data_IF_400622026613
#
_entry.id   IF_400622026613
#
_cell.length_a   1.000
_cell.length_b   1.000
_cell.length_c   1.000
_cell.angle_alpha   90.00
_cell.angle_beta   90.00
_cell.angle_gamma   90.00
#
_symmetry.space_group_name_H-M   'P 1'
#
loop_
_entity.id
_entity.type
_entity.pdbx_description
1 polymer ?
#
# COMPACT_ATOMS: atom_id res chain seq x y z
N UNK A 1 -15.20 18.81 7.61
CA UNK A 1 -15.80 19.78 7.56
C UNK A 1 -14.89 20.96 7.87
N UNK A 2 -14.30 21.64 6.74
CA UNK A 2 -13.49 22.93 7.03
C UNK A 2 -14.39 24.00 7.13
N UNK A 3 -14.52 24.90 8.14
CA UNK A 3 -15.14 25.55 8.41
C UNK A 3 -14.40 27.40 8.20
N UNK A 4 -14.37 27.64 6.90
CA UNK A 4 -13.91 28.86 6.64
C UNK A 4 -14.62 29.88 6.99
N UNK A 5 -13.77 30.67 7.84
CA UNK A 5 -14.51 31.68 7.99
C UNK A 5 -15.43 32.27 7.28
N UNK A 6 -16.20 33.05 7.80
CA UNK A 6 -17.53 33.91 7.54
C UNK A 6 -17.13 35.20 7.50
N UNK A 7 -16.80 35.63 6.45
CA UNK A 7 -16.39 36.91 5.93
C UNK A 7 -16.25 36.92 4.51
N UNK A 8 -16.93 37.59 3.73
CA UNK A 8 -16.85 37.69 2.47
C UNK A 8 -17.93 36.93 1.38
N UNK A 9 -18.76 37.61 0.69
CA UNK A 9 -19.88 36.96 -0.05
C UNK A 9 -19.56 36.12 -1.53
N UNK A 10 -17.73 36.13 -1.80
CA UNK A 10 -17.22 35.76 -2.73
C UNK A 10 -16.31 34.27 -2.12
N UNK A 11 -17.32 32.95 -1.22
CA UNK A 11 -16.57 31.80 -1.60
C UNK A 11 -16.02 31.38 -2.89
N UNK A 12 -15.13 30.75 -3.25
CA UNK A 12 -15.21 29.57 -4.36
C UNK A 12 -16.55 28.35 -4.22
N UNK A 13 -17.26 27.89 -4.82
CA UNK A 13 -17.64 26.66 -4.87
C UNK A 13 -16.87 25.83 -5.21
N UNK A 14 -16.62 24.77 -3.67
CA UNK A 14 -16.04 23.63 -4.04
C UNK A 14 -16.39 22.52 -3.70
N UNK A 15 -16.51 22.02 -5.19
CA UNK A 15 -16.87 20.30 -5.20
C UNK A 15 -15.72 18.74 -5.10
N UNK A 16 -16.33 18.19 -4.31
CA UNK A 16 -15.68 16.61 -4.20
C UNK A 16 -15.25 15.98 -5.09
N UNK A 17 -14.75 16.29 -6.03
CA UNK A 17 -14.58 15.04 -6.60
C UNK A 17 -13.92 14.11 -6.67
N UNK A 18 -14.19 12.57 -6.99
CA UNK A 18 -13.97 11.17 -7.11
C UNK A 18 -12.49 11.13 -7.70
N UNK A 19 -11.46 10.86 -7.08
CA UNK A 19 -10.32 9.94 -8.23
C UNK A 19 -10.99 9.66 -9.29
N UNK A 20 -10.64 9.57 -10.62
CA UNK A 20 -11.46 8.53 -11.85
C UNK A 20 -10.07 7.77 -12.01
N UNK A 21 -10.93 6.59 -12.60
CA UNK A 21 -10.37 5.54 -12.88
C UNK A 21 -10.29 5.61 -14.16
N UNK A 22 -8.92 5.25 -14.41
CA UNK A 22 -8.49 5.04 -16.19
C UNK A 22 -8.65 3.71 -16.13
N UNK A 23 -8.89 3.35 -17.21
CA UNK A 23 -8.60 1.87 -18.08
C UNK A 23 -7.88 1.54 -18.89
N UNK A 24 -7.06 1.46 -18.16
CA UNK A 24 -5.30 0.90 -18.88
C UNK A 24 -5.04 -0.72 -19.30
N UNK A 25 -4.70 -0.53 -20.25
CA UNK A 25 -3.90 -2.24 -20.89
C UNK A 25 -3.14 -2.81 -19.99
N UNK A 26 -3.36 -4.11 -19.41
CA UNK A 26 -2.44 -4.96 -18.84
C UNK A 26 -1.00 -5.37 -19.87
N UNK A 27 -0.28 -5.47 -19.25
CA UNK A 27 1.00 -6.17 -19.65
C UNK A 27 1.33 -7.15 -19.17
N UNK A 28 1.49 -8.55 -19.48
CA UNK A 28 1.68 -9.51 -18.71
C UNK A 28 3.22 -9.17 -18.05
N UNK A 29 3.66 -9.56 -16.56
CA UNK A 29 4.80 -9.10 -15.94
C UNK A 29 5.07 -11.13 -15.76
N UNK A 30 6.41 -10.70 -16.56
CA UNK A 30 6.71 -12.19 -16.96
C UNK A 30 7.65 -12.57 -15.59
N UNK A 31 7.85 -11.95 -14.65
CA UNK A 31 9.08 -12.39 -13.78
C UNK A 31 8.61 -13.26 -12.77
N UNK A 32 9.50 -14.45 -12.66
CA UNK A 32 8.70 -15.58 -12.03
C UNK A 32 9.44 -15.17 -10.40
N UNK A 33 8.39 -15.19 -9.83
CA UNK A 33 8.93 -15.67 -8.30
C UNK A 33 8.59 -16.94 -7.46
N UNK A 34 9.45 -17.73 -7.06
CA UNK A 34 9.74 -18.65 -6.23
C UNK A 34 8.72 -19.07 -5.80
N UNK A 35 8.38 -18.29 -4.94
CA UNK A 35 7.16 -18.60 -4.40
C UNK A 35 5.64 -18.08 -4.39
N UNK A 36 4.87 -19.26 -4.21
CA UNK A 36 3.59 -19.15 -4.74
C UNK A 36 2.86 -18.13 -4.19
N UNK A 37 3.20 -17.73 -2.97
CA UNK A 37 1.83 -16.33 -2.20
C UNK A 37 2.69 -15.19 -2.03
N UNK A 38 2.64 -14.26 -2.51
CA UNK A 38 3.57 -13.19 -2.61
C UNK A 38 2.15 -12.22 -2.17
N UNK A 39 2.98 -11.52 -0.61
CA UNK A 39 2.05 -10.07 -0.62
C UNK A 39 3.11 -9.18 -1.38
N UNK A 40 2.62 -7.77 -2.20
CA UNK A 40 3.06 -6.87 -2.58
C UNK A 40 2.99 -5.63 -1.94
N UNK A 41 4.27 -4.88 -1.76
CA UNK A 41 3.94 -3.35 -1.07
C UNK A 41 4.63 -2.67 -2.12
N UNK A 42 4.01 -1.00 -2.28
CA UNK A 42 4.49 -0.47 -3.04
C UNK A 42 5.01 1.43 -2.13
N UNK A 43 5.95 1.82 -1.92
CA UNK A 43 6.85 2.70 -1.11
C UNK A 43 7.97 3.20 -1.53
N UNK A 44 8.19 4.66 -1.74
CA UNK A 44 9.42 5.04 -1.09
C UNK A 44 9.96 4.53 0.64
N UNK A 45 11.16 4.67 0.50
CA UNK A 45 11.94 4.75 1.49
C UNK A 45 11.65 5.93 2.30
N UNK A 46 11.54 6.03 3.63
CA UNK A 46 10.98 7.01 4.53
C UNK A 46 9.97 6.82 5.43
N UNK A 47 10.11 7.86 6.41
CA UNK A 47 9.77 7.61 7.89
C UNK A 47 7.96 6.97 7.77
N UNK A 48 7.12 8.17 7.18
CA UNK A 48 5.79 8.33 6.92
C UNK A 48 5.21 6.80 6.24
N UNK A 49 6.22 6.47 5.13
CA UNK A 49 5.97 5.17 4.59
C UNK A 49 6.29 4.13 5.55
N UNK A 50 6.77 3.94 6.48
CA UNK A 50 6.98 3.06 7.81
C UNK A 50 7.40 1.84 6.94
N UNK A 51 7.84 1.70 5.59
CA UNK A 51 8.82 0.66 4.49
C UNK A 51 8.99 -0.46 5.90
N UNK A 52 10.47 -0.24 6.17
CA UNK A 52 10.91 -1.01 6.93
C UNK A 52 10.88 -1.44 8.25
N UNK A 53 9.69 -1.11 8.59
CA UNK A 53 9.12 -2.04 9.85
C UNK A 53 7.94 -2.89 9.30
N UNK A 54 7.36 -2.64 8.54
CA UNK A 54 6.23 -3.20 7.37
C UNK A 54 7.34 -4.00 6.77
N UNK A 55 8.09 -4.26 6.07
CA UNK A 55 9.09 -5.48 5.64
C UNK A 55 9.60 -6.53 6.97
N UNK A 56 10.16 -5.45 8.15
CA UNK A 56 10.40 -6.01 9.12
C UNK A 56 9.52 -6.96 9.93
N UNK A 57 7.92 -6.75 10.24
CA UNK A 57 6.76 -7.16 10.79
C UNK A 57 6.25 -8.55 9.80
N UNK A 58 6.45 -8.23 8.53
CA UNK A 58 6.36 -9.50 7.86
C UNK A 58 7.43 -10.35 7.35
N UNK A 59 8.44 -9.86 7.90
CA UNK A 59 9.67 -11.13 7.56
C UNK A 59 9.65 -12.08 8.93
N UNK A 60 9.16 -11.31 10.39
CA UNK A 60 9.19 -11.93 11.60
C UNK A 60 7.85 -13.01 11.89
N UNK A 61 6.65 -12.54 10.77
CA UNK A 61 5.17 -13.33 11.20
C UNK A 61 6.12 -14.42 10.27
N UNK A 62 6.03 -14.43 9.10
CA UNK A 62 6.85 -15.33 8.43
C UNK A 62 7.67 -16.00 8.51
N UNK A 63 8.44 -15.93 9.31
CA UNK A 63 10.16 -16.25 9.41
C UNK A 63 10.48 -17.62 9.05
N UNK A 64 9.61 -18.52 9.02
CA UNK A 64 9.63 -19.97 8.82
C UNK A 64 8.98 -20.13 7.92
N UNK A 65 8.79 -19.42 7.07
CA UNK A 65 7.54 -19.99 5.98
C UNK A 65 8.31 -19.57 4.56
N UNK A 66 9.02 -20.94 3.92
CA UNK A 66 9.31 -20.81 2.32
C UNK A 66 8.60 -20.02 1.19
N UNK A 67 7.35 -20.90 1.41
CA UNK A 67 6.63 -20.71 0.42
C UNK A 67 6.07 -19.61 0.51
N UNK A 68 5.91 -18.22 1.21
CA UNK A 68 5.55 -16.93 1.31
C UNK A 68 6.48 -16.09 0.96
N UNK A 69 6.35 -14.90 0.36
CA UNK A 69 7.45 -13.83 -0.19
C UNK A 69 6.48 -12.57 0.09
N UNK A 70 7.60 -11.51 -0.19
CA UNK A 70 7.10 -9.79 -0.08
C UNK A 70 7.53 -9.33 -1.19
N UNK A 71 7.25 -8.70 -2.34
CA UNK A 71 6.87 -8.34 -3.35
C UNK A 71 7.05 -7.24 -2.70
N UNK A 72 8.71 -6.26 -3.02
CA UNK A 72 9.11 -5.26 -2.24
C UNK A 72 9.16 -3.76 -3.67
N UNK A 73 8.42 -3.19 -4.14
CA UNK A 73 8.73 -1.88 -5.49
C UNK A 73 8.78 -0.72 -4.23
N UNK A 74 10.20 -0.60 -4.39
CA UNK A 74 10.36 0.80 -3.98
C UNK A 74 11.45 1.42 -4.67
N UNK A 75 11.94 3.02 -4.24
CA UNK A 75 12.92 3.44 -4.66
C UNK A 75 13.41 4.30 -3.16
N UNK A 76 14.59 5.02 -2.97
CA UNK A 76 14.76 6.00 -2.43
C UNK A 76 13.86 7.11 -2.58
N UNK A 77 14.70 8.06 -3.66
CA UNK A 77 14.66 9.22 -4.41
C UNK A 77 13.85 9.08 -5.94
N UNK A 78 14.43 8.45 -6.79
CA UNK A 78 13.83 8.15 -8.24
C UNK A 78 14.34 6.63 -8.23
N UNK A 79 14.65 6.48 -9.62
CA UNK A 79 14.64 5.48 -10.40
C UNK A 79 16.41 5.12 -10.76
N UNK A 80 16.98 5.91 -10.74
CA UNK A 80 18.52 6.10 -11.20
C UNK A 80 19.80 4.64 -10.73
N UNK A 81 20.69 4.54 -11.28
CA UNK A 81 21.34 3.13 -11.13
C UNK A 81 22.18 3.53 -9.32
N UNK A 82 22.37 4.87 -8.85
CA UNK A 82 22.81 5.18 -7.54
C UNK A 82 21.43 4.68 -6.45
N UNK A 83 20.11 5.02 -7.23
CA UNK A 83 19.06 3.98 -6.04
C UNK A 83 19.02 3.31 -5.74
N UNK A 84 19.07 2.76 -6.86
CA UNK A 84 18.58 0.86 -6.81
C UNK A 84 20.01 0.29 -6.03
N UNK A 85 21.25 1.01 -5.86
CA UNK A 85 21.97 0.17 -5.36
C UNK A 85 21.51 0.84 -3.73
N UNK A 86 21.44 1.85 -3.24
CA UNK A 86 20.78 2.64 -1.80
C UNK A 86 20.10 1.95 -1.72
N UNK A 87 18.98 1.69 -2.66
CA UNK A 87 17.41 0.76 -1.99
C UNK A 87 18.06 -1.08 -1.54
N UNK A 88 18.78 -1.55 -2.59
CA UNK A 88 19.40 -2.92 -2.47
C UNK A 88 19.93 -2.64 -1.01
N UNK A 89 21.06 -1.62 -1.19
CA UNK A 89 21.96 -1.71 0.48
C UNK A 89 20.94 -1.72 1.66
N UNK A 90 20.09 -0.43 1.78
CA UNK A 90 18.97 -0.36 2.54
C UNK A 90 18.33 -1.88 2.81
N UNK A 91 17.87 -2.56 1.67
CA UNK A 91 16.73 -3.88 1.98
C UNK A 91 18.01 -4.68 2.75
N UNK A 92 19.14 -4.98 2.02
CA UNK A 92 20.15 -5.81 2.64
C UNK A 92 20.65 -5.80 4.16
N UNK A 93 20.62 -4.88 4.52
CA UNK A 93 21.55 -3.92 5.72
C UNK A 93 19.91 -4.34 6.89
N UNK A 94 18.99 -4.22 6.71
CA UNK A 94 17.51 -4.79 7.13
C UNK A 94 17.16 -6.41 7.23
N UNK A 95 17.68 -7.04 6.30
CA UNK A 95 17.22 -8.21 6.41
C UNK A 95 18.42 -9.56 7.20
N UNK A 96 19.60 -8.34 7.52
CA UNK A 96 20.93 -8.95 7.70
C UNK A 96 20.57 -8.62 9.47
N UNK A 97 19.56 -7.44 9.58
CA UNK A 97 19.42 -7.53 11.15
C UNK A 97 19.80 -8.50 12.47
N UNK A 98 20.58 -8.59 13.69
CA UNK A 98 19.61 -9.79 14.11
C UNK A 98 18.17 -10.40 14.68
N UNK A 99 17.19 -9.28 13.81
CA UNK A 99 15.61 -9.30 14.50
C UNK A 99 15.85 -11.01 13.33
N UNK A 100 15.81 -10.45 12.01
CA UNK A 100 15.54 -10.92 10.46
C UNK A 100 16.47 -11.79 10.23
N UNK A 101 17.71 -12.32 10.73
CA UNK A 101 18.46 -13.18 9.90
C UNK A 101 18.15 -14.47 10.36
N UNK A 102 18.42 -15.30 9.07
CA UNK A 102 17.72 -16.56 9.02
C UNK A 102 16.76 -17.19 8.75
N UNK A 103 15.71 -15.90 7.89
CA UNK A 103 14.54 -16.49 7.62
C UNK A 103 13.94 -16.98 6.17
N UNK A 104 13.17 -17.92 6.60
CA UNK A 104 12.68 -18.73 5.48
C UNK A 104 12.21 -18.02 4.42
N UNK A 105 10.98 -17.04 4.69
CA UNK A 105 10.85 -16.07 3.80
C UNK A 105 11.12 -15.56 2.91
N UNK A 106 10.82 -14.78 1.77
CA UNK A 106 11.34 -14.36 0.74
C UNK A 106 10.99 -12.87 0.66
N UNK A 107 11.96 -12.00 0.54
CA UNK A 107 11.74 -10.50 -0.17
C UNK A 107 12.14 -10.39 -0.98
N UNK A 108 11.79 -10.05 -1.93
CA UNK A 108 11.97 -9.63 -3.53
C UNK A 108 11.85 -7.82 -3.66
N UNK A 109 13.22 -7.00 -4.04
CA UNK A 109 13.00 -5.85 -4.92
C UNK A 109 13.09 -5.70 -5.91
N UNK A 110 12.03 -4.48 -6.03
CA UNK A 110 11.75 -4.44 -7.62
C UNK A 110 11.89 -2.96 -7.91
N UNK A 111 13.18 -2.16 -8.16
CA UNK A 111 13.52 -0.97 -8.35
C UNK A 111 13.80 -0.93 -9.95
N UNK A 112 13.10 0.72 -10.19
CA UNK A 112 13.02 1.37 -11.62
C UNK A 112 11.42 1.91 -11.81
N UNK A 113 11.01 2.64 -13.11
CA UNK A 113 10.23 2.85 -13.49
C UNK A 113 9.70 1.51 -14.38
N UNK A 114 8.12 1.76 -14.23
CA UNK A 114 6.99 0.92 -14.86
C UNK A 114 5.84 1.48 -15.57
N UNK A 115 5.41 1.03 -16.53
CA UNK A 115 4.69 1.99 -16.94
C UNK A 115 2.90 1.64 -16.32
N UNK A 116 2.06 2.49 -16.67
CA UNK A 116 0.58 1.74 -16.01
C UNK A 116 0.43 0.62 -16.06
N UNK A 117 0.60 -0.47 -17.74
CA UNK A 117 0.43 -1.42 -17.75
C UNK A 117 0.98 -2.28 -17.48
N UNK A 118 2.10 -1.98 -17.50
CA UNK A 118 3.39 -2.66 -16.37
C UNK A 118 3.23 -3.07 -14.88
N UNK A 119 2.45 -2.41 -14.11
CA UNK A 119 1.79 -1.91 -13.19
C UNK A 119 0.82 -2.81 -12.84
N UNK A 120 0.25 -2.94 -13.88
CA UNK A 120 -1.54 -3.68 -14.11
C UNK A 120 -1.06 -5.03 -13.98
N UNK A 121 -0.33 -5.08 -14.56
CA UNK A 121 0.26 -6.45 -14.85
C UNK A 121 1.04 -7.61 -13.33
N UNK A 122 1.34 -6.13 -12.94
CA UNK A 122 2.29 -6.43 -11.15
C UNK A 122 1.26 -7.34 -10.33
N UNK A 123 0.25 -6.25 -10.54
CA UNK A 123 -0.93 -6.44 -9.47
C UNK A 123 -1.60 -7.57 -9.94
N UNK A 124 -1.65 -8.07 -11.05
CA UNK A 124 -2.36 -9.01 -12.11
C UNK A 124 -1.72 -10.19 -12.03
N UNK A 125 -1.00 -10.51 -11.23
CA UNK A 125 0.19 -11.68 -11.57
C UNK A 125 -0.11 -12.90 -10.01
N UNK A 126 -0.01 -13.77 -11.03
CA UNK A 126 -1.07 -15.06 -10.52
C UNK A 126 0.15 -15.70 -8.68
N UNK A 127 1.04 -15.01 -8.89
CA UNK A 127 1.82 -15.06 -7.61
C UNK A 127 1.52 -14.17 -6.66
N UNK A 128 0.87 -13.27 -6.56
CA UNK A 128 0.71 -11.79 -6.03
C UNK A 128 -1.10 -12.27 -5.56
N UNK A 129 -1.11 -12.03 -3.84
CA UNK A 129 -2.34 -12.80 -3.64
C UNK A 129 -2.82 -11.82 -2.63
N UNK A 130 -1.78 -10.67 -2.04
CA UNK A 130 -2.21 -9.64 -1.32
C UNK A 130 -1.24 -8.35 -1.28
N UNK A 131 -2.62 -7.11 -1.05
CA UNK A 131 -1.38 -5.98 -1.12
C UNK A 131 -0.83 -5.34 0.54
N UNK A 132 0.21 -4.87 0.95
CA UNK A 132 0.18 -4.61 2.53
C UNK A 132 1.06 -2.96 2.52
N UNK A 133 0.28 -2.40 2.74
CA UNK A 133 0.73 -0.52 3.04
C UNK A 133 0.31 -0.48 4.77
N UNK A 134 1.55 -0.27 5.70
CA UNK A 134 1.28 0.14 7.10
C UNK A 134 2.27 1.74 6.87
N UNK A 135 1.92 2.43 6.01
CA UNK A 135 2.42 3.82 6.10
C UNK A 135 1.42 4.45 7.43
N UNK A 136 2.25 5.52 8.04
CA UNK A 136 1.78 5.75 8.95
C UNK A 136 0.55 7.34 8.15
N UNK A 137 0.63 7.35 7.52
CA UNK A 137 -0.61 8.22 6.77
C UNK A 137 -0.20 8.74 4.91
N UNK A 138 -1.52 8.72 4.67
CA UNK A 138 -1.72 8.83 2.74
C UNK A 138 -2.77 9.62 2.52
N UNK A 139 -2.20 10.82 1.67
CA UNK A 139 -2.94 11.40 0.80
C UNK A 139 -4.56 11.18 0.22
N UNK A 140 -4.18 9.98 -0.21
CA UNK A 140 -5.48 9.41 -0.74
C UNK A 140 -5.14 7.41 -1.12
N UNK A 141 -3.43 7.28 -1.16
CA UNK A 141 -3.48 5.66 -1.14
C UNK A 141 -3.42 5.25 -2.26
N UNK A 142 -2.97 5.62 -3.23
CA UNK A 142 -3.00 5.57 -5.00
C UNK A 142 -2.65 4.01 -5.46
N UNK A 143 -1.39 3.08 -4.59
CA UNK A 143 -1.09 2.01 -4.51
C UNK A 143 -2.12 1.06 -4.23
N UNK A 144 -2.75 1.24 -2.92
CA UNK A 144 -4.01 0.34 -2.23
C UNK A 144 -5.11 0.79 -3.26
N UNK A 145 -5.71 1.78 -3.71
CA UNK A 145 -6.48 2.03 -4.41
C UNK A 145 -6.02 1.07 -6.10
N UNK A 146 -5.05 0.90 -6.33
CA UNK A 146 -4.53 0.24 -7.84
C UNK A 146 -4.97 -0.92 -7.33
N UNK A 147 -4.78 -1.87 -5.99
CA UNK A 147 -4.68 -3.01 -5.78
C UNK A 147 -5.93 -3.80 -5.50
N UNK A 148 -6.82 -2.79 -4.84
CA UNK A 148 -8.17 -3.20 -4.77
C UNK A 148 -8.89 -3.23 -6.21
N UNK A 149 -8.77 -2.04 -6.83
CA UNK A 149 -9.41 -1.73 -8.42
C UNK A 149 -8.93 -3.68 -8.80
N UNK A 150 -7.27 -3.81 -8.87
CA UNK A 150 -7.05 -5.15 -9.19
C UNK A 150 -7.66 -6.16 -8.47
N UNK A 151 -8.71 -6.36 -7.75
CA UNK A 151 -9.20 -7.40 -6.93
C UNK A 151 -8.00 -7.79 -6.06
N UNK A 152 -7.15 -7.16 -5.42
CA UNK A 152 -6.00 -7.70 -4.59
C UNK A 152 -6.46 -7.44 -3.30
N UNK A 153 -7.05 -8.12 -2.26
CA UNK A 153 -7.00 -8.24 -0.60
C UNK A 153 -5.97 -7.06 -0.72
N UNK A 154 -6.78 -6.45 0.40
CA UNK A 154 -5.60 -5.03 1.02
C UNK A 154 -5.48 -5.09 2.19
N UNK A 155 -4.65 -5.15 2.77
CA UNK A 155 -4.02 -5.12 4.40
C UNK A 155 -3.58 -3.74 5.12
N UNK A 156 -4.21 -2.56 5.59
CA UNK A 156 -4.05 -1.50 5.61
C UNK A 156 -4.50 -1.11 7.35
N UNK A 157 -3.97 0.08 7.75
CA UNK A 157 -4.96 0.73 8.71
C UNK A 157 -5.65 1.22 8.47
N UNK A 158 -6.81 1.51 9.42
CA UNK A 158 -8.54 2.11 9.15
C UNK A 158 -8.24 3.47 9.52
N UNK A 159 -7.24 4.36 9.06
CA UNK A 159 -7.45 5.31 8.83
C UNK A 159 -6.61 6.49 7.65
N UNK A 160 -6.75 7.50 7.61
CA UNK A 160 -6.33 8.39 6.59
C UNK A 160 -6.68 8.51 5.21
N UNK A 161 -6.04 9.00 4.19
CA UNK A 161 -7.07 8.89 2.78
C UNK A 161 -7.43 7.55 2.60
N UNK A 162 -6.90 6.80 2.42
CA UNK A 162 -7.51 5.58 1.84
C UNK A 162 -8.70 4.75 2.57
N UNK A 163 -9.52 5.66 3.56
CA UNK A 163 -10.71 5.05 3.83
C UNK A 163 -12.01 5.60 2.83
N UNK A 164 -11.62 6.24 2.12
CA UNK A 164 -12.83 6.62 1.19
C UNK A 164 -12.63 6.14 0.38
N UNK A 165 -11.86 5.06 -0.12
CA UNK A 165 -12.27 3.70 -1.35
C UNK A 165 -12.43 2.44 -0.69
N UNK A 166 -11.50 2.29 0.37
CA UNK A 166 -11.67 1.49 1.23
C UNK A 166 -12.63 0.33 2.37
N UNK A 167 -14.00 1.75 2.82
CA UNK A 167 -15.16 1.46 3.00
C UNK A 167 -16.50 1.02 2.02
N UNK A 168 -17.25 0.35 2.14
CA UNK A 168 -18.32 0.94 1.53
C UNK A 168 -19.45 0.34 2.30
N UNK A 169 -21.14 1.14 2.00
CA UNK A 169 -22.25 0.13 2.54
C UNK A 169 -22.10 -0.57 2.54
N UNK A 170 -22.73 -1.75 3.60
CA UNK A 170 -23.09 -2.72 4.25
C UNK A 170 -24.59 -3.46 3.10
N UNK A 171 -23.86 -4.20 2.03
CA UNK A 171 -24.87 -4.75 0.87
C UNK A 171 -26.00 -5.66 1.99
N UNK A 172 -27.44 -5.33 1.38
CA UNK A 172 -28.60 -6.16 1.81
C UNK A 172 -29.05 -5.61 2.95
N UNK A 173 -28.75 -4.68 3.22
CA UNK A 173 -29.95 -3.98 4.25
C UNK A 173 -31.30 -2.88 3.53
N UNK A 174 -32.14 -3.27 3.05
CA UNK A 174 -33.07 -2.16 2.63
C UNK A 174 -34.13 -1.57 3.86
N UNK A 175 -32.91 -0.98 3.95
CA UNK A 175 -33.62 0.26 5.31
C UNK A 175 -34.32 1.72 4.53
N UNK A 176 -35.24 2.08 4.32
CA UNK A 176 -35.78 3.22 3.71
C UNK A 176 -35.01 4.58 4.84
N UNK A 177 -34.70 4.37 6.00
CA UNK A 177 -34.69 5.07 7.11
C UNK A 177 -33.53 5.09 7.88
N UNK A 178 -32.50 4.50 8.00
CA UNK A 178 -31.35 4.50 8.77
C UNK A 178 -30.21 4.78 7.53
N UNK A 179 -29.45 5.23 8.24
CA UNK A 179 -27.82 5.31 7.26
C UNK A 179 -27.47 4.45 6.90
N UNK A 180 -27.19 4.07 5.68
CA UNK A 180 -26.23 2.67 5.16
C UNK A 180 -25.04 2.74 6.53
N UNK A 181 -24.27 1.07 7.10
CA UNK A 181 -23.34 1.12 7.74
C UNK A 181 -22.47 0.94 6.84
N UNK A 182 -21.32 1.81 6.50
CA UNK A 182 -20.14 1.51 6.51
C UNK A 182 -18.90 0.76 6.86
N UNK A 183 -18.83 -0.27 5.85
CA UNK A 183 -18.32 -1.57 6.45
C UNK A 183 -16.64 -1.50 5.86
N UNK A 184 -15.51 -2.49 6.57
CA UNK A 184 -14.29 -2.29 5.58
C UNK A 184 -14.79 -3.27 4.73
N UNK A 185 -14.20 -3.42 3.67
CA UNK A 185 -13.63 -4.41 2.74
C UNK A 185 -12.02 -4.79 2.19
N UNK A 186 -11.50 -4.35 3.02
CA UNK A 186 -9.96 -4.89 3.52
C UNK A 186 -10.19 -5.37 5.02
N UNK A 187 -8.68 -5.44 4.97
CA UNK A 187 -7.75 -7.02 6.28
C UNK A 187 -7.28 -5.31 7.19
N UNK A 188 -8.42 -4.74 8.24
CA UNK A 188 -7.80 -3.29 9.04
C UNK A 188 -6.91 -3.94 9.91
N UNK A 189 -5.55 -3.19 9.54
CA UNK A 189 -4.88 -3.28 10.95
C UNK A 189 -5.26 -2.45 12.09
N UNK A 190 -5.24 -2.33 13.28
CA UNK A 190 -5.35 -1.78 14.85
C UNK A 190 -4.21 -0.62 14.58
N UNK A 191 -4.36 0.71 14.67
CA UNK A 191 -3.40 1.95 14.81
C UNK A 191 -3.79 2.52 16.21
N UNK A 192 -2.73 3.29 16.54
CA UNK A 192 -2.81 4.61 18.02
C UNK A 192 -2.32 5.53 17.29
N UNK A 193 -2.78 6.80 17.77
CA UNK A 193 -2.53 7.86 17.29
C UNK A 193 -1.61 8.54 18.26
N UNK A 194 0.00 8.64 17.67
CA UNK A 194 0.93 9.01 18.51
C UNK A 194 1.51 10.71 18.42
N UNK A 195 2.37 11.21 18.78
CA UNK A 195 3.49 11.93 18.60
C UNK A 195 3.21 11.80 17.33
N UNK A 196 4.05 12.81 16.14
CA UNK A 196 5.14 12.88 15.27
C UNK A 196 6.72 12.93 15.92
N UNK A 197 7.54 12.34 16.14
CA UNK A 197 8.71 12.71 16.93
C UNK A 197 9.32 14.22 16.03
N UNK A 198 9.91 15.27 16.70
CA UNK A 198 10.63 16.12 16.49
C UNK A 198 12.09 16.08 15.45
N UNK A 199 12.06 16.27 13.94
CA UNK A 199 13.16 16.35 12.82
C UNK A 199 14.32 16.73 13.30
#
# INVERSE_FOLDING_TARGET
KLKLHEDNDQHPEIEVVNYPVKETATIKFDHKFPTKFNFLTIAQWGPRKNLEATVGWFVEHFKDNEDVGLIVKAAVKNTSNIDRELSKDRMKNLLKSDRLKGSKCKVYLLHGDMTEEEMNGLYQHNSVKGFINLAHGEGFGLPMFEAAYHKVPVVAMGWSGQVDFLYAPEKGRKSKKSKKKMIPYFAKVNHQMGQVPPH
#
